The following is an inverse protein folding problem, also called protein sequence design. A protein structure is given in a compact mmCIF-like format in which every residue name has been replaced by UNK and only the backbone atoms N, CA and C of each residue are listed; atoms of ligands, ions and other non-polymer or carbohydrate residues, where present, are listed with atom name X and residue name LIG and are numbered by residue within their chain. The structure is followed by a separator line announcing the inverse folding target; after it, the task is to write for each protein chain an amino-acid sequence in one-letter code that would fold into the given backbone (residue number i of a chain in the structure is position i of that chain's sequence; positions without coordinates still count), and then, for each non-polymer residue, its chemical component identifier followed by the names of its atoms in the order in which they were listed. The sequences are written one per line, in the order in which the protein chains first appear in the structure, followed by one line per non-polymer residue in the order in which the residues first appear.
data_IF_717880188513
#
_entry.id   IF_717880188513
#
_cell.length_a   1.000
_cell.length_b   1.000
_cell.length_c   1.000
_cell.angle_alpha   90.00
_cell.angle_beta   90.00
_cell.angle_gamma   90.00
#
_symmetry.space_group_name_H-M   'P 1'
#
loop_
_entity.id
_entity.type
_entity.pdbx_description
1 polymer ?
#
# COMPACT_ATOMS: atom_id res chain seq x y z
N UNK A 1 -15.65 27.13 14.68
CA UNK A 1 -14.16 26.86 14.89
C UNK A 1 -14.02 24.93 14.59
N UNK A 2 -13.38 25.22 13.90
CA UNK A 2 -12.87 23.06 13.28
C UNK A 2 -12.47 22.80 14.57
N UNK A 3 -12.39 21.67 15.58
CA UNK A 3 -11.94 20.86 16.55
C UNK A 3 -10.55 20.62 16.00
N UNK A 4 -9.59 20.81 16.79
CA UNK A 4 -8.29 20.66 16.06
C UNK A 4 -7.73 18.59 16.18
N UNK A 5 -7.26 18.20 15.70
CA UNK A 5 -7.84 17.12 15.20
C UNK A 5 -5.90 16.51 16.30
N UNK A 6 -6.83 15.02 17.14
CA UNK A 6 -5.90 14.76 18.07
C UNK A 6 -4.13 14.64 17.60
N UNK A 7 -3.73 14.52 16.13
CA UNK A 7 -2.24 14.54 15.83
C UNK A 7 -1.72 15.84 15.72
N UNK A 8 -3.03 17.18 15.40
CA UNK A 8 -2.28 18.70 15.41
C UNK A 8 -1.91 18.81 16.83
N UNK A 9 -3.12 18.34 17.56
CA UNK A 9 -3.01 18.57 19.16
C UNK A 9 -1.05 17.94 19.76
N UNK A 10 -1.29 17.05 19.29
CA UNK A 10 0.05 16.33 20.06
C UNK A 10 1.57 17.19 19.52
N UNK A 11 1.19 17.27 17.83
CA UNK A 11 2.31 18.37 17.03
C UNK A 11 2.57 19.31 18.29
N UNK A 12 1.65 20.18 18.21
CA UNK A 12 1.87 21.73 19.18
C UNK A 12 1.93 21.40 20.66
N UNK A 13 1.95 20.04 21.04
CA UNK A 13 2.20 20.27 22.33
C UNK A 13 3.50 19.84 22.49
N UNK A 14 3.92 18.58 21.58
CA UNK A 14 5.69 18.30 21.67
C UNK A 14 6.05 19.82 20.84
N UNK A 15 6.27 20.19 20.25
CA UNK A 15 6.74 21.93 19.68
C UNK A 15 6.84 23.11 20.99
N UNK A 16 5.93 23.09 22.29
CA UNK A 16 6.23 23.12 23.29
C UNK A 16 7.13 23.04 24.21
N UNK A 17 7.60 21.76 23.83
CA UNK A 17 8.03 20.78 24.83
C UNK A 17 9.49 20.43 24.35
N UNK A 18 9.87 20.89 23.65
CA UNK A 18 11.41 20.21 22.53
C UNK A 18 13.04 20.06 23.87
N UNK A 19 12.88 19.27 23.77
CA UNK A 19 14.50 18.73 25.22
C UNK A 19 13.74 18.66 26.29
N UNK A 20 12.23 18.10 26.92
CA UNK A 20 11.73 17.61 27.76
C UNK A 20 11.15 16.67 27.47
N UNK A 21 11.63 15.43 28.99
CA UNK A 21 11.16 14.46 28.94
C UNK A 21 9.48 15.14 29.14
N UNK A 22 8.93 13.76 27.91
CA UNK A 22 6.99 14.13 28.62
C UNK A 22 7.12 12.73 28.86
N UNK A 23 5.62 12.55 29.75
CA UNK A 23 5.54 11.33 29.85
C UNK A 23 3.96 11.14 29.06
N UNK A 24 3.56 9.59 29.18
CA UNK A 24 2.87 8.86 28.21
C UNK A 24 1.68 9.80 28.97
N UNK A 25 1.20 9.95 29.68
CA UNK A 25 -0.23 10.45 30.57
C UNK A 25 -0.28 12.12 29.89
N UNK A 26 0.71 12.90 29.76
CA UNK A 26 0.76 14.27 29.75
C UNK A 26 0.54 14.04 27.88
N UNK A 27 0.96 13.16 27.33
CA UNK A 27 0.44 13.22 25.83
C UNK A 27 -0.87 13.19 25.56
N UNK A 28 -1.49 11.95 26.55
CA UNK A 28 -3.04 11.57 26.16
C UNK A 28 -3.61 12.52 26.95
N UNK A 29 -3.50 13.37 27.62
CA UNK A 29 -4.48 14.75 28.29
C UNK A 29 -3.93 15.59 27.10
N UNK A 30 -2.80 15.80 26.29
CA UNK A 30 -3.24 16.65 25.12
C UNK A 30 -3.37 16.29 23.87
N UNK A 31 -4.31 15.37 23.69
CA UNK A 31 -5.31 14.39 22.70
C UNK A 31 -5.93 14.48 22.89
N UNK A 32 -7.10 15.17 24.41
CA UNK A 32 -8.45 15.48 24.82
C UNK A 32 -8.80 13.94 25.63
N UNK A 33 -7.40 13.03 26.63
CA UNK A 33 -7.75 11.40 26.44
C UNK A 33 -7.80 10.65 25.66
N UNK A 34 -7.59 10.83 24.11
CA UNK A 34 -7.89 9.94 23.13
C UNK A 34 -6.29 9.04 23.52
N UNK A 35 -7.00 7.74 23.28
CA UNK A 35 -6.12 6.57 23.61
C UNK A 35 -4.98 6.46 22.15
N UNK A 36 -5.21 6.68 21.30
CA UNK A 36 -4.35 6.91 19.91
C UNK A 36 -3.35 7.55 20.53
N UNK A 37 -2.69 8.26 21.06
CA UNK A 37 -1.60 8.94 21.07
C UNK A 37 -0.66 8.36 20.96
N UNK A 38 -0.24 7.35 21.15
CA UNK A 38 0.87 5.99 20.88
C UNK A 38 1.16 6.11 19.03
N UNK A 39 -0.32 5.55 18.43
CA UNK A 39 -0.25 5.61 16.69
C UNK A 39 0.19 7.25 16.89
N UNK A 40 -0.19 8.34 16.71
CA UNK A 40 -0.06 9.67 16.64
C UNK A 40 1.44 9.83 16.46
N UNK A 41 2.13 9.58 17.62
CA UNK A 41 3.29 9.95 17.53
C UNK A 41 4.06 8.79 16.62
N UNK A 42 3.72 7.82 16.46
CA UNK A 42 4.41 6.43 15.37
C UNK A 42 4.25 7.26 13.76
N UNK A 43 3.09 8.02 13.60
CA UNK A 43 3.28 8.92 12.42
C UNK A 43 3.98 9.77 12.52
N UNK A 44 4.03 10.86 13.40
CA UNK A 44 5.29 11.56 13.66
C UNK A 44 6.86 11.19 13.37
N UNK A 45 6.92 9.83 13.71
CA UNK A 45 8.35 9.40 14.55
C UNK A 45 8.37 9.35 12.80
N UNK A 46 7.56 8.43 11.92
CA UNK A 46 7.91 7.23 11.19
C UNK A 46 7.33 7.45 9.81
N UNK A 47 6.45 8.67 9.74
CA UNK A 47 6.25 8.98 8.16
C UNK A 47 6.65 10.63 8.63
N UNK A 48 6.87 11.36 9.47
CA UNK A 48 7.16 13.04 9.13
C UNK A 48 8.35 12.53 9.44
N UNK A 49 9.18 12.04 10.19
CA UNK A 49 10.45 12.10 10.68
C UNK A 49 10.87 13.10 11.83
N UNK A 50 9.70 13.50 12.58
CA UNK A 50 10.71 14.09 13.92
C UNK A 50 10.92 13.25 15.09
N UNK A 51 12.43 13.95 15.32
CA UNK A 51 13.23 13.30 16.50
C UNK A 51 12.61 12.86 17.56
N UNK A 52 11.47 12.18 17.52
CA UNK A 52 11.05 11.33 18.68
C UNK A 52 11.77 10.58 19.55
N UNK A 53 12.78 10.20 21.23
CA UNK A 53 13.09 9.49 21.28
C UNK A 53 11.88 8.72 22.14
N UNK A 54 12.54 7.62 22.32
CA UNK A 54 11.98 6.70 23.52
C UNK A 54 13.11 5.70 23.86
N UNK A 55 12.21 4.90 25.16
CA UNK A 55 13.51 4.04 25.77
C UNK A 55 13.90 2.98 24.80
N UNK A 56 13.44 2.88 23.53
CA UNK A 56 14.23 1.98 22.79
C UNK A 56 14.75 2.95 22.06
N UNK A 57 15.25 3.87 22.12
CA UNK A 57 16.32 5.03 21.81
C UNK A 57 17.35 5.38 22.40
N UNK A 58 17.62 5.36 23.91
CA UNK A 58 18.22 6.17 24.79
C UNK A 58 17.90 5.21 26.08
N UNK A 59 18.96 4.69 26.50
CA UNK A 59 18.80 4.39 27.99
C UNK A 59 18.23 5.33 29.43
N UNK A 60 18.23 6.64 29.29
CA UNK A 60 18.05 7.88 29.86
C UNK A 60 16.46 7.53 30.06
N UNK A 61 15.91 6.91 29.20
CA UNK A 61 14.26 6.93 28.89
C UNK A 61 13.64 5.96 29.89
N UNK A 62 12.68 5.97 30.47
CA UNK A 62 11.89 4.66 30.87
C UNK A 62 10.68 4.30 30.16
N UNK A 63 9.93 3.16 29.93
CA UNK A 63 8.68 2.93 29.30
C UNK A 63 8.38 4.17 29.69
N UNK A 64 7.09 4.58 28.77
CA UNK A 64 6.71 5.63 28.95
C UNK A 64 6.60 7.19 28.84
N UNK A 65 8.09 6.89 28.75
CA UNK A 65 8.56 8.78 28.77
C UNK A 65 9.56 8.68 26.92
N UNK A 66 9.23 9.75 26.54
CA UNK A 66 9.51 10.49 25.23
C UNK A 66 10.04 11.83 25.18
N UNK A 67 10.97 11.88 24.04
CA UNK A 67 11.59 12.95 24.52
C UNK A 67 11.92 13.64 23.07
N UNK A 68 11.47 14.64 22.50
CA UNK A 68 11.15 15.10 21.51
C UNK A 68 12.97 16.35 21.06
N UNK A 69 13.87 15.64 20.66
CA UNK A 69 15.63 15.88 20.60
C UNK A 69 15.87 17.32 20.17
N UNK A 70 15.09 17.68 18.81
CA UNK A 70 15.40 19.04 18.15
C UNK A 70 14.27 19.27 17.77
N UNK A 71 13.74 20.41 17.00
CA UNK A 71 13.30 21.12 16.12
C UNK A 71 12.85 20.24 14.90
N UNK A 72 11.54 19.80 14.82
CA UNK A 72 11.37 18.71 13.33
C UNK A 72 11.41 19.39 12.46
N UNK A 73 11.90 18.22 11.11
CA UNK A 73 12.11 19.15 9.77
C UNK A 73 11.07 19.54 9.16
N UNK A 74 11.36 20.83 8.57
CA UNK A 74 10.20 21.68 7.80
C UNK A 74 9.83 20.78 6.61
N UNK A 75 10.24 20.30 6.15
CA UNK A 75 9.82 19.21 5.11
C UNK A 75 10.12 17.73 5.25
N UNK A 76 8.69 17.28 5.25
CA UNK A 76 8.25 15.79 5.95
C UNK A 76 9.33 15.15 4.84
N UNK A 77 10.06 14.16 5.43
CA UNK A 77 11.38 13.00 4.82
C UNK A 77 10.88 12.27 3.53
N UNK A 78 10.84 12.19 2.46
CA UNK A 78 10.47 11.07 1.68
C UNK A 78 10.22 10.10 2.44
N UNK A 79 8.75 9.75 2.46
CA UNK A 79 8.37 8.44 2.91
C UNK A 79 8.73 7.26 2.24
N UNK A 80 10.34 6.05 2.37
CA UNK A 80 10.34 5.26 2.00
C UNK A 80 9.31 4.20 2.50
N UNK A 81 7.83 4.38 1.04
CA UNK A 81 7.08 3.17 0.92
C UNK A 81 7.46 2.26 1.95
N UNK A 82 6.83 2.01 3.59
CA UNK A 82 6.89 0.44 3.57
C UNK A 82 6.82 -0.20 2.65
N UNK A 83 7.80 -1.83 2.38
CA UNK A 83 7.65 -2.78 1.34
C UNK A 83 6.70 -3.39 1.55
N UNK A 84 5.52 -4.08 0.78
CA UNK A 84 4.86 -5.20 0.72
C UNK A 84 5.38 -6.13 1.93
N UNK A 85 4.90 -6.53 3.01
CA UNK A 85 5.62 -7.74 3.63
C UNK A 85 5.59 -9.07 2.81
N UNK A 86 6.44 -9.66 3.18
CA UNK A 86 7.02 -11.12 2.45
C UNK A 86 5.39 -11.68 2.78
N UNK A 87 4.73 -11.94 3.61
CA UNK A 87 3.46 -12.45 3.98
C UNK A 87 2.21 -12.16 2.99
N UNK A 88 2.60 -10.44 3.27
CA UNK A 88 1.32 -10.27 2.26
C UNK A 88 1.27 -11.09 0.93
N UNK A 89 2.58 -10.22 0.45
CA UNK A 89 3.21 -11.18 -1.01
C UNK A 89 3.31 -11.88 -1.47
N UNK A 90 3.31 -12.89 -0.27
CA UNK A 90 2.79 -14.60 -0.97
C UNK A 90 1.51 -15.12 -1.23
N UNK A 91 0.78 -14.25 0.21
CA UNK A 91 -0.91 -14.39 -0.37
C UNK A 91 -1.76 -13.70 -1.58
N UNK A 92 -1.08 -12.62 -1.90
CA UNK A 92 -1.55 -12.07 -3.06
C UNK A 92 -1.29 -13.05 -3.90
N UNK A 93 -0.03 -13.28 -4.08
CA UNK A 93 0.41 -14.77 -5.49
C UNK A 93 -0.43 -15.68 -5.31
N UNK A 94 -0.55 -16.30 -3.78
CA UNK A 94 -1.43 -17.09 -3.90
C UNK A 94 -3.07 -17.30 -4.21
N UNK A 95 -3.46 -16.44 -3.85
CA UNK A 95 -4.82 -16.08 -4.15
C UNK A 95 -4.98 -15.58 -5.81
N UNK A 96 -3.79 -15.26 -6.30
CA UNK A 96 -4.06 -15.31 -7.73
C UNK A 96 -3.64 -16.00 -8.31
N UNK A 97 -2.99 -17.44 -8.04
CA UNK A 97 -3.21 -18.91 -8.20
C UNK A 97 -1.33 -18.52 -9.41
N UNK A 98 -0.51 -17.53 -8.78
CA UNK A 98 0.76 -17.11 -9.42
C UNK A 98 0.61 -16.95 -11.11
N UNK A 99 -0.34 -16.34 -11.59
CA UNK A 99 -0.28 -15.76 -12.88
C UNK A 99 -0.43 -14.07 -12.63
N UNK A 100 -0.28 -13.73 -13.74
CA UNK A 100 -0.73 -12.25 -14.09
C UNK A 100 -2.22 -11.81 -14.18
N UNK A 101 -2.40 -11.35 -13.46
CA UNK A 101 -4.46 -10.81 -12.80
C UNK A 101 -4.78 -10.08 -14.40
N UNK A 102 -3.92 -9.52 -15.03
CA UNK A 102 -4.76 -8.77 -16.58
C UNK A 102 -4.14 -10.00 -17.72
N UNK A 103 -2.88 -10.50 -17.77
CA UNK A 103 -2.77 -11.07 -19.20
C UNK A 103 -3.00 -12.65 -19.04
N UNK A 104 -3.09 -13.35 -17.78
CA UNK A 104 -2.72 -14.85 -17.57
C UNK A 104 -1.29 -15.32 -17.51
N UNK A 105 -0.48 -14.90 -17.39
CA UNK A 105 0.77 -15.14 -17.77
C UNK A 105 1.31 -15.42 -16.69
N UNK A 106 2.06 -16.63 -16.44
CA UNK A 106 2.74 -16.93 -15.30
C UNK A 106 4.28 -17.16 -15.44
N UNK A 107 5.28 -17.09 -14.32
CA UNK A 107 6.37 -17.60 -14.30
C UNK A 107 6.96 -18.50 -15.20
N UNK A 108 7.91 -18.37 -15.80
CA UNK A 108 8.32 -19.87 -16.98
C UNK A 108 7.55 -19.50 -18.45
N UNK A 109 6.90 -19.01 -18.53
CA UNK A 109 6.47 -18.32 -19.65
C UNK A 109 7.14 -17.36 -20.19
N UNK A 110 6.73 -17.47 -21.68
CA UNK A 110 7.74 -16.22 -22.20
C UNK A 110 6.75 -14.85 -22.79
N UNK A 111 6.98 -14.07 -21.95
CA UNK A 111 6.22 -12.82 -22.55
C UNK A 111 5.99 -12.23 -23.87
N UNK A 112 5.19 -12.56 -24.91
CA UNK A 112 4.97 -11.90 -26.17
C UNK A 112 5.64 -10.49 -26.33
N UNK A 113 5.50 -9.76 -25.67
CA UNK A 113 5.77 -8.21 -25.99
C UNK A 113 7.41 -8.09 -25.62
N UNK A 114 8.16 -9.02 -24.75
CA UNK A 114 9.69 -8.51 -24.68
C UNK A 114 10.37 -9.56 -24.96
N UNK A 115 9.80 -10.62 -25.35
CA UNK A 115 10.10 -12.16 -25.76
C UNK A 115 11.16 -12.33 -24.35
N UNK A 116 10.59 -12.02 -23.70
CA UNK A 116 11.71 -12.75 -22.34
C UNK A 116 10.72 -13.28 -21.33
N UNK A 117 11.06 -13.89 -19.72
CA UNK A 117 10.34 -14.63 -19.40
C UNK A 117 9.86 -13.92 -18.58
N UNK A 118 8.42 -14.51 -18.39
CA UNK A 118 7.43 -13.67 -17.06
C UNK A 118 7.73 -13.45 -15.75
N UNK A 119 8.04 -12.45 -15.62
CA UNK A 119 8.13 -11.73 -13.89
C UNK A 119 7.36 -11.65 -13.12
N UNK A 120 6.62 -11.75 -12.30
CA UNK A 120 5.40 -11.20 -11.54
C UNK A 120 5.59 -9.94 -10.69
N UNK A 121 4.80 -8.91 -10.38
CA UNK A 121 4.75 -8.56 -9.70
C UNK A 121 3.71 -7.56 -8.41
N UNK A 122 4.10 -7.33 -7.85
CA UNK A 122 2.97 -6.72 -6.83
C UNK A 122 2.38 -5.65 -7.24
N UNK A 123 1.13 -5.03 -8.35
CA UNK A 123 0.76 -3.89 -7.87
C UNK A 123 -0.53 -3.43 -7.04
N UNK A 124 -0.55 -2.01 -6.78
CA UNK A 124 -1.70 -1.50 -6.10
C UNK A 124 -3.46 -1.79 -7.54
N UNK A 125 -4.28 -2.00 -7.08
CA UNK A 125 -5.42 -1.59 -7.55
C UNK A 125 -5.61 0.04 -7.81
N UNK A 126 -5.76 0.42 -6.65
CA UNK A 126 -5.91 1.60 -6.15
C UNK A 126 -4.48 2.34 -5.73
N UNK A 127 -3.93 3.13 -6.64
CA UNK A 127 -2.48 3.66 -6.24
C UNK A 127 -2.33 4.46 -5.03
N UNK A 128 -1.51 3.97 -4.66
CA UNK A 128 -0.55 4.85 -2.72
C UNK A 128 -1.16 6.73 -3.13
N UNK A 129 -0.68 6.69 -4.37
CA UNK A 129 -0.92 8.20 -4.45
C UNK A 129 -2.30 9.08 -4.29
N UNK A 130 -3.41 7.74 -4.99
CA UNK A 130 -4.76 8.27 -4.67
C UNK A 130 -5.20 7.92 -3.21
N UNK A 131 -4.19 7.34 -2.48
CA UNK A 131 -4.81 6.76 -0.87
C UNK A 131 -5.02 5.54 -0.84
N UNK A 132 -4.52 4.01 -1.79
CA UNK A 132 -4.00 3.40 -1.74
C UNK A 132 -3.50 2.56 -1.12
N UNK A 133 -4.19 1.41 -0.20
CA UNK A 133 -3.50 1.09 0.66
C UNK A 133 -2.72 -0.45 0.86
N UNK A 134 -1.84 -0.66 1.47
CA UNK A 134 -0.67 -2.10 1.18
C UNK A 134 -2.28 -3.18 2.09
N UNK A 135 -3.14 -3.31 1.46
CA UNK A 135 -4.16 -4.71 1.91
C UNK A 135 -4.76 -5.45 0.60
N UNK A 136 -4.61 -6.92 1.21
CA UNK A 136 -4.94 -8.18 0.67
C UNK A 136 -5.75 -7.69 -1.06
N UNK A 137 -6.96 -6.80 -0.53
CA UNK A 137 -8.03 -6.34 -1.12
C UNK A 137 -7.70 -5.32 -2.31
N UNK A 138 -6.61 -4.43 -2.24
CA UNK A 138 -6.19 -3.24 -3.02
C UNK A 138 -4.59 -4.07 -3.52
N UNK A 139 -4.20 -5.24 -3.63
CA UNK A 139 -3.26 -5.57 -3.96
C UNK A 139 -3.27 -6.67 -5.38
N UNK A 140 -2.85 -6.75 -6.41
CA UNK A 140 -2.73 -7.61 -7.65
C UNK A 140 -1.67 -8.01 -7.99
N UNK A 141 -1.41 -9.37 -8.72
CA UNK A 141 -0.47 -9.73 -9.27
C UNK A 141 -0.07 -9.23 -11.09
N UNK A 142 1.03 -8.77 -11.59
CA UNK A 142 0.64 -8.07 -13.03
C UNK A 142 2.39 -9.05 -13.75
N UNK A 143 2.30 -9.20 -14.42
CA UNK A 143 3.27 -9.06 -15.08
C UNK A 143 4.23 -7.87 -15.46
N UNK A 144 5.62 -8.23 -15.78
CA UNK A 144 6.16 -6.64 -16.26
C UNK A 144 5.24 -5.71 -16.90
N UNK A 145 5.52 -6.28 -18.11
CA UNK A 145 4.33 -5.41 -19.29
C UNK A 145 3.36 -5.09 -18.71
N UNK A 146 2.21 -5.49 -18.06
CA UNK A 146 0.74 -5.24 -17.62
C UNK A 146 1.25 -4.46 -16.37
N UNK A 147 2.21 -4.30 -15.42
CA UNK A 147 2.37 -3.62 -14.28
C UNK A 147 3.15 -2.07 -14.73
N UNK A 148 3.47 -2.00 -16.01
CA UNK A 148 4.20 -0.98 -16.78
C UNK A 148 3.13 -0.13 -17.47
N UNK A 149 2.32 -0.74 -18.05
CA UNK A 149 0.70 -0.45 -18.48
C UNK A 149 -0.08 0.28 -17.62
N UNK A 150 -0.34 -0.50 -16.71
CA UNK A 150 -1.04 -0.27 -15.44
C UNK A 150 -0.37 1.08 -14.74
N UNK A 151 0.49 1.67 -14.63
CA UNK A 151 1.10 2.70 -13.86
C UNK A 151 0.77 3.79 -14.79
N UNK A 152 0.14 3.76 -16.38
CA UNK A 152 -0.72 4.42 -17.15
C UNK A 152 -1.95 4.45 -17.04
N UNK A 153 -2.82 3.26 -16.77
CA UNK A 153 -3.92 3.53 -17.38
C UNK A 153 -4.76 3.19 -16.70
N UNK A 154 -4.89 1.86 -15.39
CA UNK A 154 -5.72 1.07 -14.95
C UNK A 154 -6.51 1.47 -13.97
N UNK A 155 -7.89 1.91 -14.59
CA UNK A 155 -9.49 1.72 -13.82
C UNK A 155 -9.85 0.31 -13.30
N UNK A 156 -10.63 0.34 -12.93
CA UNK A 156 -11.60 -1.40 -12.46
C UNK A 156 -11.18 -2.35 -13.29
N UNK A 157 -10.87 -3.65 -12.85
CA UNK A 157 -11.45 -5.12 -14.20
C UNK A 157 -12.94 -4.88 -14.15
N UNK A 158 -13.20 -5.50 -15.06
CA UNK A 158 -14.49 -6.10 -15.13
C UNK A 158 -15.07 -7.39 -14.34
N UNK A 159 -15.95 -7.62 -13.68
CA UNK A 159 -15.75 -8.97 -12.77
C UNK A 159 -16.54 -9.33 -14.08
N UNK A 160 -16.73 -11.05 -13.76
CA UNK A 160 -17.03 -12.21 -14.27
C UNK A 160 -18.14 -11.85 -15.04
N UNK A 161 -19.48 -11.76 -14.34
CA UNK A 161 -20.51 -11.32 -14.56
C UNK A 161 -20.51 -10.52 -16.01
N UNK A 162 -20.14 -9.15 -15.74
CA UNK A 162 -20.01 -8.03 -17.01
C UNK A 162 -19.14 -8.60 -18.14
N UNK A 163 -18.15 -9.38 -17.68
CA UNK A 163 -17.70 -10.31 -18.93
C UNK A 163 -18.68 -11.03 -19.93
N UNK A 164 -19.12 -12.03 -19.49
CA UNK A 164 -19.71 -12.64 -19.83
C UNK A 164 -21.23 -12.18 -20.31
N UNK A 165 -22.08 -10.92 -19.70
CA UNK A 165 -22.96 -10.33 -20.59
C UNK A 165 -22.39 -9.52 -21.90
N UNK A 166 -20.60 -9.02 -21.76
CA UNK A 166 -20.46 -8.38 -22.61
C UNK A 166 -20.46 -9.55 -23.99
N UNK A 167 -19.84 -10.55 -23.73
CA UNK A 167 -19.91 -11.41 -24.98
C UNK A 167 -21.01 -11.89 -25.51
N UNK A 168 -22.15 -12.34 -24.38
CA UNK A 168 -23.03 -12.93 -25.08
C UNK A 168 -23.75 -12.02 -25.51
N UNK A 169 -23.96 -10.71 -25.48
CA UNK A 169 -24.28 -9.82 -26.48
C UNK A 169 -23.55 -9.47 -27.70
N UNK A 170 -22.48 -9.74 -28.38
CA UNK A 170 -21.70 -9.99 -29.00
C UNK A 170 -22.47 -10.98 -30.39
N UNK A 171 -21.70 -10.40 -31.23
CA UNK A 171 -22.38 -11.34 -32.95
C UNK A 171 -21.58 -12.76 -32.54
N UNK A 172 -22.23 -13.97 -33.64
CA UNK A 172 -21.77 -15.26 -33.25
C UNK A 172 -20.18 -15.23 -33.96
N UNK A 173 -19.71 -14.40 -34.79
CA UNK A 173 -18.22 -14.05 -35.06
C UNK A 173 -17.40 -13.45 -34.47
N UNK A 174 -17.96 -12.86 -33.39
CA UNK A 174 -16.54 -12.00 -31.90
C UNK A 174 -16.61 -13.03 -31.01
N UNK A 175 -18.43 -13.82 -30.86
CA UNK A 175 -18.12 -14.53 -29.81
C UNK A 175 -16.97 -16.19 -30.48
N UNK A 176 -17.30 -16.42 -31.56
CA UNK A 176 -15.89 -17.33 -31.71
C UNK A 176 -14.32 -17.04 -31.83
N UNK A 177 -14.20 -15.95 -32.49
CA UNK A 177 -13.32 -15.14 -32.00
C UNK A 177 -12.38 -15.40 -30.41
N UNK A 178 -13.48 -14.44 -29.39
CA UNK A 178 -13.19 -15.06 -28.23
C UNK A 178 -13.05 -16.40 -28.36
N UNK A 179 -13.81 -17.72 -28.03
CA UNK A 179 -13.77 -18.88 -27.85
C UNK A 179 -12.60 -19.53 -28.41
N UNK A 180 -11.88 -19.07 -29.57
CA UNK A 180 -10.46 -19.30 -30.44
C UNK A 180 -9.74 -18.58 -29.40
N UNK A 181 -9.57 -17.49 -29.00
CA UNK A 181 -8.22 -17.03 -28.28
C UNK A 181 -8.26 -17.33 -27.21
N UNK A 182 -9.41 -18.16 -26.33
CA UNK A 182 -9.25 -18.59 -25.32
C UNK A 182 -8.85 -20.09 -25.02
N UNK A 183 -9.22 -20.54 -26.27
CA UNK A 183 -8.56 -22.08 -26.14
C UNK A 183 -7.56 -22.43 -26.66
N UNK A 184 -7.04 -21.32 -27.70
CA UNK A 184 -5.34 -21.04 -27.87
C UNK A 184 -4.56 -21.10 -26.71
N UNK A 185 -4.86 -20.45 -25.65
CA UNK A 185 -4.40 -19.98 -24.70
C UNK A 185 -4.20 -21.11 -23.03
N UNK A 186 -5.42 -22.09 -23.28
CA UNK A 186 -5.82 -23.01 -22.41
C UNK A 186 -5.54 -24.80 -22.43
N UNK A 187 -5.52 -24.65 -24.53
CA UNK A 187 -5.08 -26.25 -24.81
C UNK A 187 -3.71 -26.47 -24.78
N UNK A 188 -2.66 -25.47 -24.58
CA UNK A 188 -1.44 -25.72 -24.55
C UNK A 188 -0.81 -25.89 -23.09
N UNK A 189 -1.71 -26.18 -22.15
CA UNK A 189 -1.19 -26.79 -21.11
C UNK A 189 -1.05 -28.05 -21.17
#
# INVERSE_FOLDING_TARGET
MAKLGSKEKIRTFLRANIGRVIESHELQAAADGAVQYSRRLRELRDEEGWPILSHNDSSELKPGQYLLRDTPPTKTIPQFSRSISARLRAAVLDRNGFTCQMCGLAPGETDPSTNRKVRLHIGHVKDKKLGGKDELSNLRTLCSTCNQGAKNITTEKPGVIWLLSQIRRAGQDEQRAVYEWLSSKFEKQ
#
